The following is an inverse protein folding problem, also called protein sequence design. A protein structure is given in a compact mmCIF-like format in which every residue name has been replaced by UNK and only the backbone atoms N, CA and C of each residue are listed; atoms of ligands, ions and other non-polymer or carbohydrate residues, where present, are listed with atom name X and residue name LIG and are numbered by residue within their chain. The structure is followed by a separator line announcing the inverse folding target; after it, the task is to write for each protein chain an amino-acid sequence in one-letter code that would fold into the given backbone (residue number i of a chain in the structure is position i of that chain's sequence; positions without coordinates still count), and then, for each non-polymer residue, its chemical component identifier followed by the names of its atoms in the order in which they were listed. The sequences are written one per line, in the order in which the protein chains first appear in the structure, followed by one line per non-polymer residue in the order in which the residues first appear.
data_IF_251627359607
#
_entry.id   IF_251627359607
#
_cell.length_a   1.000
_cell.length_b   1.000
_cell.length_c   1.000
_cell.angle_alpha   90.00
_cell.angle_beta   90.00
_cell.angle_gamma   90.00
#
_symmetry.space_group_name_H-M   'P 1'
#
loop_
_entity.id
_entity.type
_entity.pdbx_description
1 polymer ?
#
# COMPACT_ATOMS: atom_id res chain seq x y z
N UNK A 1 12.84 -9.89 41.06
CA UNK A 1 13.60 -10.65 40.24
C UNK A 1 13.23 -10.35 38.90
N UNK A 2 11.97 -9.61 38.22
CA UNK A 2 10.79 -9.23 37.21
C UNK A 2 11.17 -8.59 36.66
N UNK A 3 12.32 -7.57 36.35
CA UNK A 3 12.64 -6.44 35.60
C UNK A 3 13.07 -7.17 33.64
N UNK A 4 13.71 -8.38 33.72
CA UNK A 4 13.74 -9.01 32.40
C UNK A 4 12.87 -9.30 31.38
N UNK A 5 12.07 -10.25 32.40
CA UNK A 5 10.26 -10.68 31.50
C UNK A 5 9.92 -9.44 30.60
N UNK A 6 9.54 -8.62 31.09
CA UNK A 6 8.83 -6.97 31.12
C UNK A 6 9.33 -6.26 29.76
N UNK A 7 10.93 -6.44 30.28
CA UNK A 7 11.84 -6.03 28.98
C UNK A 7 11.52 -7.13 27.65
N UNK A 8 11.25 -7.62 27.70
CA UNK A 8 11.80 -8.80 26.63
C UNK A 8 10.48 -9.06 25.78
N UNK A 9 9.07 -8.83 26.38
CA UNK A 9 8.27 -8.98 26.24
C UNK A 9 7.83 -7.41 25.19
N UNK A 10 8.11 -6.63 26.18
CA UNK A 10 7.82 -5.06 25.34
C UNK A 10 9.20 -4.80 24.35
N UNK A 11 9.64 -5.33 24.25
CA UNK A 11 10.81 -4.96 22.58
C UNK A 11 10.31 -6.38 21.87
N UNK A 12 10.36 -7.76 22.57
CA UNK A 12 9.46 -8.64 21.35
C UNK A 12 8.24 -7.54 20.44
N UNK A 13 7.28 -7.20 21.11
CA UNK A 13 6.39 -6.71 21.15
C UNK A 13 6.91 -4.90 20.22
N UNK A 14 7.72 -4.51 20.32
CA UNK A 14 8.40 -3.50 19.49
C UNK A 14 8.63 -3.79 18.15
N UNK A 15 9.50 -5.15 18.12
CA UNK A 15 10.00 -5.82 17.03
C UNK A 15 9.13 -5.71 16.04
N UNK A 16 7.22 -6.39 16.79
CA UNK A 16 6.58 -7.23 16.00
C UNK A 16 5.66 -5.66 15.02
N UNK A 17 6.05 -4.03 15.41
CA UNK A 17 5.30 -2.96 15.14
C UNK A 17 6.31 -2.61 13.73
N UNK A 18 7.46 -2.72 13.85
CA UNK A 18 8.35 -1.90 13.15
C UNK A 18 7.79 -2.27 11.44
N UNK A 19 7.56 -3.65 11.25
CA UNK A 19 7.92 -4.05 9.64
C UNK A 19 6.56 -3.34 9.09
N UNK A 20 5.51 -3.36 9.94
CA UNK A 20 3.60 -3.09 9.60
C UNK A 20 4.03 -1.09 9.46
N UNK A 21 5.11 -0.47 10.31
CA UNK A 21 5.04 0.92 9.80
C UNK A 21 5.81 0.93 8.55
N UNK A 22 7.29 0.32 8.13
CA UNK A 22 7.55 0.39 7.41
C UNK A 22 7.30 0.20 5.66
N UNK A 23 5.85 -0.92 5.96
CA UNK A 23 5.00 -1.37 4.67
C UNK A 23 4.12 -0.15 3.97
N UNK A 24 3.00 0.56 5.59
CA UNK A 24 2.47 1.60 5.68
C UNK A 24 3.46 2.77 5.13
N UNK A 25 4.50 3.22 5.40
CA UNK A 25 5.30 4.05 4.78
C UNK A 25 5.72 3.80 3.38
N UNK A 26 5.68 2.38 2.81
CA UNK A 26 6.12 1.95 1.48
C UNK A 26 4.61 2.63 0.54
N UNK A 27 3.80 1.85 0.96
CA UNK A 27 2.37 2.05 0.30
C UNK A 27 1.53 3.59 0.28
N UNK A 28 2.81 4.42 1.48
CA UNK A 28 1.78 5.88 1.23
C UNK A 28 2.86 6.77 0.53
N UNK A 29 4.09 6.28 0.55
CA UNK A 29 5.46 6.87 -0.48
C UNK A 29 4.19 6.91 -1.84
N UNK A 30 4.29 5.24 -2.29
CA UNK A 30 3.86 5.00 -3.30
C UNK A 30 2.43 5.83 -4.09
N UNK A 31 1.44 5.88 -2.92
CA UNK A 31 0.23 6.77 -3.08
C UNK A 31 0.73 8.14 -3.62
N UNK A 32 1.53 8.89 -2.76
CA UNK A 32 1.31 10.11 -3.24
C UNK A 32 2.24 10.53 -4.35
N UNK A 33 3.27 9.75 -4.72
CA UNK A 33 3.85 9.42 -6.19
C UNK A 33 2.87 9.09 -7.33
N UNK A 34 1.79 8.71 -7.29
CA UNK A 34 0.48 8.39 -7.72
C UNK A 34 -0.32 9.40 -8.07
N UNK A 35 -0.51 10.28 -6.89
CA UNK A 35 -1.22 11.23 -6.78
C UNK A 35 -0.91 12.75 -7.48
N UNK A 36 0.38 12.50 -6.96
CA UNK A 36 1.34 13.92 -8.00
C UNK A 36 1.29 13.42 -9.25
N UNK A 37 1.56 12.22 -9.56
CA UNK A 37 1.49 11.91 -11.27
C UNK A 37 0.74 12.23 -11.87
N UNK A 38 -0.64 11.95 -11.70
CA UNK A 38 -1.72 11.87 -12.38
C UNK A 38 -2.74 13.18 -11.74
N UNK A 39 -2.35 13.86 -11.01
CA UNK A 39 -3.25 15.59 -10.65
C UNK A 39 -2.13 16.38 -11.74
N UNK A 40 -0.74 16.89 -11.92
CA UNK A 40 0.04 17.19 -12.09
C UNK A 40 0.67 17.45 -13.33
N UNK A 41 0.98 15.73 -13.90
CA UNK A 41 0.94 15.37 -15.55
C UNK A 41 0.55 14.88 -15.87
N UNK A 42 -0.59 14.30 -15.62
CA UNK A 42 -1.83 13.89 -16.89
C UNK A 42 -2.78 14.34 -16.61
N UNK A 43 -2.92 15.45 -15.45
CA UNK A 43 -4.62 15.46 -15.44
C UNK A 43 -5.47 15.39 -15.70
N UNK A 44 -5.41 13.99 -14.81
CA UNK A 44 -7.06 12.86 -15.43
C UNK A 44 -6.88 11.98 -14.21
N UNK A 45 -8.02 12.89 -12.80
CA UNK A 45 -7.84 12.25 -11.99
C UNK A 45 -9.18 11.17 -12.18
N UNK A 46 -9.48 9.53 -11.53
CA UNK A 46 -10.35 9.06 -11.53
C UNK A 46 -10.58 8.50 -10.42
N UNK A 47 -12.61 8.45 -10.55
CA UNK A 47 -12.85 7.89 -8.88
C UNK A 47 -11.76 7.01 -8.80
N UNK A 48 -11.47 5.88 -9.74
CA UNK A 48 -10.21 5.11 -8.97
C UNK A 48 -9.40 5.52 -7.66
N UNK A 49 -8.81 6.79 -8.10
CA UNK A 49 -7.64 7.46 -7.01
C UNK A 49 -8.73 7.82 -5.95
N UNK A 50 -9.38 8.45 -5.99
CA UNK A 50 -10.23 8.98 -4.55
C UNK A 50 -10.47 7.63 -3.69
N UNK A 51 -11.54 6.14 -4.29
CA UNK A 51 -11.23 4.95 -3.92
C UNK A 51 -10.34 5.02 -3.06
N UNK A 52 -9.08 4.65 -4.22
CA UNK A 52 -7.59 4.35 -3.33
C UNK A 52 -7.09 4.90 -2.27
N UNK A 53 -7.35 6.40 -2.11
CA UNK A 53 -6.95 7.29 -1.40
C UNK A 53 -7.50 6.97 0.40
N UNK A 54 -9.32 7.16 0.12
CA UNK A 54 -9.92 6.31 1.17
C UNK A 54 -9.58 5.05 1.73
N UNK A 55 -9.33 4.23 0.88
CA UNK A 55 -8.91 2.83 0.95
C UNK A 55 -7.21 3.13 1.90
N UNK A 56 -6.23 3.31 1.73
CA UNK A 56 -5.12 3.65 2.29
C UNK A 56 -5.59 5.04 3.68
N UNK A 57 -6.50 5.33 3.71
CA UNK A 57 -7.06 6.41 4.80
C UNK A 57 -7.30 5.08 5.86
N UNK A 58 -8.18 4.32 5.47
CA UNK A 58 -8.66 3.47 6.30
C UNK A 58 -7.81 2.67 7.07
N UNK A 59 -7.19 1.96 6.28
CA UNK A 59 -5.78 1.48 6.73
C UNK A 59 -4.69 2.17 7.62
N UNK A 60 -4.29 3.25 7.18
CA UNK A 60 -3.34 4.29 8.19
C UNK A 60 -4.10 4.09 9.16
N UNK A 61 -5.39 4.57 9.15
CA UNK A 61 -6.24 4.65 10.61
C UNK A 61 -6.02 3.21 11.47
N UNK A 62 -6.62 2.42 10.70
CA UNK A 62 -6.12 0.64 11.51
C UNK A 62 -5.19 0.75 12.07
N UNK A 63 -4.35 0.60 11.62
CA UNK A 63 -2.62 0.49 11.97
C UNK A 63 -2.51 1.21 13.04
N UNK A 64 -2.56 2.53 13.51
CA UNK A 64 -2.94 3.63 14.27
C UNK A 64 -3.48 2.93 15.27
N UNK A 65 -5.16 2.81 15.05
CA UNK A 65 -5.55 2.20 16.28
C UNK A 65 -5.00 0.82 16.30
N UNK A 66 -4.50 -0.39 15.96
CA UNK A 66 -3.79 -1.49 16.25
C UNK A 66 -2.75 -1.39 16.78
N UNK A 67 -1.57 -0.20 17.04
CA UNK A 67 -0.47 0.00 17.39
C UNK A 67 -1.02 0.94 18.63
N UNK A 68 -2.17 1.36 19.12
CA UNK A 68 -2.55 1.91 20.03
C UNK A 68 -2.71 0.85 20.87
N UNK A 69 -3.80 0.34 20.11
CA UNK A 69 -4.33 -1.00 21.32
C UNK A 69 -3.69 -2.17 21.94
N UNK A 70 -2.54 -2.72 20.97
CA UNK A 70 -1.24 -3.35 21.30
C UNK A 70 -0.27 -2.59 22.32
N UNK A 71 -0.10 -1.60 22.31
CA UNK A 71 0.59 -0.68 23.48
C UNK A 71 0.12 -0.54 24.85
N UNK A 72 -1.31 -0.43 24.69
CA UNK A 72 -2.37 -0.45 26.22
C UNK A 72 -2.03 -1.78 26.52
N UNK A 73 -2.34 -2.72 26.06
CA UNK A 73 -2.28 -4.01 26.19
C UNK A 73 -1.09 -4.62 26.53
N UNK A 74 0.21 -4.26 26.42
CA UNK A 74 1.37 -4.45 26.98
C UNK A 74 1.74 -4.00 28.22
N UNK A 75 1.15 -2.56 28.51
CA UNK A 75 1.40 -1.29 29.31
C UNK A 75 1.07 -2.00 30.79
N UNK A 76 -0.58 -3.01 30.02
CA UNK A 76 -1.29 -3.10 31.27
C UNK A 76 -0.48 -4.29 32.06
N UNK A 77 0.37 -5.39 31.06
CA UNK A 77 1.24 -6.40 32.13
C UNK A 77 1.68 -6.40 33.23
N UNK A 78 2.30 -4.55 32.54
CA UNK A 78 3.33 -4.15 33.77
C UNK A 78 3.10 -4.20 35.37
N UNK A 79 3.95 -5.15 36.38
CA UNK A 79 3.77 -5.43 37.47
C UNK A 79 3.62 -4.10 38.28
N UNK A 80 3.29 -3.07 38.40
CA UNK A 80 3.48 -1.65 38.82
C UNK A 80 2.26 -1.15 38.25
N UNK A 81 0.93 -1.68 38.04
CA UNK A 81 0.08 -1.38 37.87
C UNK A 81 -1.02 -1.54 38.80
N UNK A 82 -1.72 -1.06 39.43
CA UNK A 82 -3.19 -0.73 40.57
C UNK A 82 -3.60 -2.01 39.97
N UNK A 83 -4.89 -2.49 40.73
CA UNK A 83 -5.51 -3.48 40.04
C UNK A 83 -6.83 -3.09 39.43
N UNK A 84 -7.36 -1.78 39.74
CA UNK A 84 -8.54 -0.80 39.68
C UNK A 84 -7.87 -0.39 38.05
N UNK A 85 -6.68 -0.09 38.08
CA UNK A 85 -6.12 0.69 36.38
C UNK A 85 -6.02 -0.52 35.55
N UNK A 86 -5.81 -1.71 35.97
CA UNK A 86 -5.11 -2.69 35.39
C UNK A 86 -6.86 -3.19 34.14
N UNK A 87 -7.50 -2.92 35.10
CA UNK A 87 -9.13 -3.84 34.96
C UNK A 87 -9.12 -2.55 33.78
N UNK A 88 -9.81 -1.20 33.48
CA UNK A 88 -9.71 -0.02 32.90
C UNK A 88 -8.81 -0.16 32.16
N UNK A 89 -7.82 -0.13 31.90
CA UNK A 89 -6.59 -0.58 30.51
C UNK A 89 -7.29 -1.73 29.75
N UNK A 90 -7.04 -2.69 30.53
CA UNK A 90 -7.55 -3.91 29.50
C UNK A 90 -8.70 -3.44 28.63
N UNK A 91 -10.09 -3.22 29.21
CA UNK A 91 -11.45 -2.52 29.07
C UNK A 91 -11.20 -1.47 27.57
N UNK A 92 -10.40 -0.75 27.93
CA UNK A 92 -10.05 0.31 27.01
C UNK A 92 -9.36 -0.69 25.87
N UNK A 93 -8.28 -1.32 26.13
CA UNK A 93 -7.62 -2.02 25.21
C UNK A 93 -8.36 -2.64 24.07
N UNK A 94 -9.22 -3.22 24.71
CA UNK A 94 -10.11 -4.28 24.01
C UNK A 94 -11.08 -4.01 23.65
N UNK A 95 -12.01 -2.79 23.25
CA UNK A 95 -12.66 -1.15 23.22
C UNK A 95 -11.94 -1.11 21.42
N UNK A 96 -10.69 -0.81 21.81
CA UNK A 96 -10.12 -0.41 20.67
C UNK A 96 -9.58 -1.65 19.90
N UNK A 97 -9.71 -3.17 19.95
CA UNK A 97 -9.27 -4.12 19.23
C UNK A 97 -10.41 -4.34 18.33
N UNK A 98 -11.28 -4.53 19.15
CA UNK A 98 -13.06 -4.85 18.44
C UNK A 98 -12.79 -3.75 17.52
N UNK A 99 -13.04 -2.57 17.71
CA UNK A 99 -13.31 -1.26 16.69
C UNK A 99 -12.18 -2.00 15.06
N UNK A 100 -11.00 -1.85 15.99
CA UNK A 100 -9.97 -2.32 14.63
C UNK A 100 -10.38 -3.44 13.65
N UNK A 101 -10.77 -4.59 14.32
CA UNK A 101 -11.49 -5.85 13.92
C UNK A 101 -12.75 -5.49 12.93
N UNK A 102 -13.20 -4.80 13.78
CA UNK A 102 -14.75 -4.42 12.78
C UNK A 102 -13.80 -3.63 11.08
N UNK A 103 -13.11 -2.53 11.04
CA UNK A 103 -12.58 -2.13 10.71
C UNK A 103 -11.82 -2.36 9.71
N UNK A 104 -11.00 -3.28 10.10
CA UNK A 104 -9.95 -4.05 9.38
C UNK A 104 -10.34 -4.53 7.89
N UNK A 105 -11.40 -5.17 7.82
CA UNK A 105 -11.72 -6.13 6.78
C UNK A 105 -11.96 -5.02 5.29
N UNK A 106 -12.34 -3.74 5.70
CA UNK A 106 -12.57 -3.14 4.85
C UNK A 106 -10.92 -2.64 4.15
N UNK A 107 -10.02 -2.39 4.83
CA UNK A 107 -8.63 -1.71 4.30
C UNK A 107 -8.27 -2.85 3.18
N UNK A 108 -8.77 -4.13 2.86
CA UNK A 108 -8.39 -5.26 1.79
C UNK A 108 -9.24 -4.85 0.42
N UNK A 109 -10.60 -4.95 0.82
CA UNK A 109 -11.58 -4.61 -0.04
C UNK A 109 -11.84 -2.96 -0.68
N UNK A 110 -11.51 -2.25 -0.08
CA UNK A 110 -11.20 -0.51 -1.16
C UNK A 110 -10.49 -0.78 -1.60
N UNK A 111 -9.33 -1.21 -1.73
CA UNK A 111 -8.04 -1.07 -2.62
C UNK A 111 -8.62 -1.66 -3.52
N UNK A 112 -9.69 -3.04 -3.47
CA UNK A 112 -9.00 -4.27 -4.96
C UNK A 112 -10.32 -3.46 -5.70
N UNK A 113 -11.31 -2.74 -4.93
CA UNK A 113 -12.46 -1.93 -5.87
C UNK A 113 -11.31 -1.10 -6.98
N UNK A 114 -10.79 -0.19 -6.60
CA UNK A 114 -9.68 0.62 -7.19
C UNK A 114 -9.12 -0.08 -8.00
N UNK A 115 -8.74 -1.29 -7.90
CA UNK A 115 -7.82 -1.78 -9.03
C UNK A 115 -8.60 -2.66 -9.76
N UNK A 116 -9.60 -3.46 -9.74
CA UNK A 116 -10.53 -3.34 -10.63
C UNK A 116 -11.34 -2.36 -11.64
N UNK A 117 -11.26 -1.16 -11.18
CA UNK A 117 -11.62 -0.14 -11.94
C UNK A 117 -10.46 0.06 -13.04
N UNK A 118 -9.47 0.49 -12.04
CA UNK A 118 -8.30 0.75 -12.97
C UNK A 118 -7.91 0.01 -14.15
N UNK A 119 -7.84 -1.24 -13.67
CA UNK A 119 -7.56 -2.78 -14.47
C UNK A 119 -8.52 -2.30 -15.77
N UNK A 120 -9.88 -1.73 -15.45
CA UNK A 120 -10.82 -1.80 -16.70
C UNK A 120 -10.94 -0.67 -17.42
N UNK A 121 -10.02 0.35 -16.75
CA UNK A 121 -10.10 1.79 -17.96
C UNK A 121 -8.56 1.42 -18.23
N UNK A 122 -7.70 0.83 -17.68
CA UNK A 122 -6.50 0.92 -18.98
C UNK A 122 -6.51 -0.14 -19.97
N UNK A 123 -7.09 -1.20 -19.62
CA UNK A 123 -7.26 -2.56 -20.77
C UNK A 123 -8.15 -2.37 -21.17
N UNK A 124 -9.03 -1.66 -21.21
CA UNK A 124 -10.07 -1.57 -21.89
C UNK A 124 -10.95 -2.80 -22.22
N UNK A 125 -11.25 -3.71 -21.22
CA UNK A 125 -11.53 -5.27 -21.53
C UNK A 125 -12.95 -5.64 -21.91
N UNK A 126 -13.54 -6.55 -22.67
CA UNK A 126 -14.90 -7.28 -23.23
C UNK A 126 -15.90 -6.48 -21.96
N UNK A 127 -16.53 -6.60 -21.90
CA UNK A 127 -17.66 -6.35 -21.00
C UNK A 127 -18.08 -7.15 -20.07
N UNK A 128 -17.58 -9.03 -20.60
CA UNK A 128 -18.07 -9.60 -19.31
C UNK A 128 -16.80 -9.63 -18.74
N UNK A 129 -15.44 -9.39 -19.16
CA UNK A 129 -14.32 -9.67 -18.30
C UNK A 129 -14.16 -8.61 -17.50
N UNK A 130 -14.81 -7.33 -17.68
CA UNK A 130 -15.28 -6.23 -17.03
C UNK A 130 -15.87 -6.79 -15.84
N UNK A 131 -17.07 -7.69 -16.15
CA UNK A 131 -18.02 -7.61 -15.43
C UNK A 131 -17.18 -8.34 -13.72
N UNK A 132 -16.87 -9.89 -14.64
CA UNK A 132 -15.66 -10.65 -14.06
C UNK A 132 -14.63 -10.23 -13.06
N UNK A 133 -13.67 -8.84 -13.25
CA UNK A 133 -13.01 -8.10 -11.94
C UNK A 133 -13.93 -7.27 -11.23
N UNK A 134 -15.05 -6.86 -11.53
CA UNK A 134 -15.54 -5.61 -10.56
C UNK A 134 -16.39 -6.38 -9.50
N UNK A 135 -18.20 -7.10 -10.20
CA UNK A 135 -18.45 -7.96 -8.89
C UNK A 135 -18.09 -8.50 -8.29
N UNK A 136 -17.09 -9.46 -8.09
CA UNK A 136 -16.69 -9.71 -7.30
C UNK A 136 -15.54 -9.05 -5.91
N UNK A 137 -15.27 -7.74 -6.65
CA UNK A 137 -14.73 -6.89 -5.40
C UNK A 137 -15.48 -6.23 -4.98
N UNK A 138 -16.37 -5.73 -5.34
CA UNK A 138 -18.02 -5.44 -5.21
C UNK A 138 -18.28 -6.09 -3.92
N UNK A 139 -19.24 -7.45 -4.52
CA UNK A 139 -19.46 -8.10 -3.77
C UNK A 139 -18.56 -8.86 -2.18
N UNK A 140 -17.17 -9.12 -2.64
CA UNK A 140 -16.61 -8.83 -1.48
C UNK A 140 -16.18 -7.96 -0.55
N UNK A 141 -16.84 -6.48 -0.92
CA UNK A 141 -16.56 -5.07 -0.17
C UNK A 141 -17.95 -5.55 0.71
N UNK A 142 -19.05 -5.57 -0.07
CA UNK A 142 -20.69 -5.54 0.70
C UNK A 142 -20.31 -6.49 2.06
N UNK A 143 -20.13 -7.87 1.41
CA UNK A 143 -19.99 -8.97 2.23
C UNK A 143 -18.83 -9.20 3.38
N UNK A 144 -17.76 -9.40 2.65
CA UNK A 144 -16.29 -9.68 3.00
C UNK A 144 -16.03 -8.64 4.14
N UNK A 145 -16.39 -6.97 3.79
CA UNK A 145 -16.26 -5.76 4.63
C UNK A 145 -17.26 -5.46 5.52
N UNK A 146 -18.19 -5.00 4.78
CA UNK A 146 -19.05 -4.17 5.44
C UNK A 146 -19.79 -5.80 6.36
N UNK A 147 -20.56 -6.56 5.72
CA UNK A 147 -20.64 -8.11 6.52
C UNK A 147 -19.64 -8.50 7.63
N UNK A 148 -18.45 -8.60 7.46
CA UNK A 148 -17.39 -9.03 8.85
C UNK A 148 -17.69 -7.60 9.94
N UNK A 149 -18.02 -6.70 9.43
CA UNK A 149 -17.88 -5.67 10.39
C UNK A 149 -18.82 -5.50 11.57
N UNK A 150 -20.07 -5.80 10.84
CA UNK A 150 -21.61 -6.13 11.14
C UNK A 150 -21.77 -7.46 11.96
N UNK A 151 -21.18 -8.26 11.73
CA UNK A 151 -20.97 -8.99 12.19
C UNK A 151 -19.82 -9.38 14.13
N UNK A 152 -19.04 -8.70 14.02
CA UNK A 152 -18.27 -8.34 15.12
C UNK A 152 -19.04 -7.93 15.88
N UNK A 153 -19.64 -6.26 15.88
CA UNK A 153 -20.60 -5.83 16.62
C UNK A 153 -21.50 -7.12 17.05
N UNK A 154 -22.55 -8.06 16.15
CA UNK A 154 -23.39 -8.48 16.50
C UNK A 154 -23.18 -9.60 17.25
N UNK A 155 -21.85 -10.54 17.35
CA UNK A 155 -21.68 -11.77 17.51
C UNK A 155 -22.25 -11.86 19.34
N UNK A 156 -22.23 -10.47 19.94
CA UNK A 156 -22.28 -10.64 21.90
C UNK A 156 -23.94 -10.04 21.36
N UNK A 157 -24.54 -10.85 22.42
CA UNK A 157 -25.89 -9.66 23.30
C UNK A 157 -25.62 -9.85 24.59
N UNK A 158 -25.59 -8.64 25.97
CA UNK A 158 -25.32 -7.24 25.22
C UNK A 158 -23.65 -6.63 24.56
N UNK A 159 -23.83 -6.13 23.55
CA UNK A 159 -22.21 -5.48 22.69
C UNK A 159 -21.34 -5.25 23.42
N UNK A 160 -21.57 -4.87 24.44
CA UNK A 160 -21.19 -4.39 25.88
C UNK A 160 -19.98 -5.47 26.60
N UNK A 161 -20.68 -6.66 26.61
CA UNK A 161 -19.64 -7.75 27.00
C UNK A 161 -18.49 -8.09 26.36
N UNK A 162 -18.65 -7.77 25.28
CA UNK A 162 -17.39 -7.97 24.07
C UNK A 162 -15.98 -7.19 24.59
N UNK A 163 -16.24 -6.15 25.52
CA UNK A 163 -14.94 -5.40 26.28
C UNK A 163 -14.71 -5.71 27.50
N UNK A 164 -16.38 -6.00 28.15
CA UNK A 164 -16.26 -5.83 29.73
C UNK A 164 -17.24 -7.20 29.96
N UNK A 165 -16.41 -8.47 29.77
CA UNK A 165 -17.64 -9.44 29.97
C UNK A 165 -17.78 -9.96 31.30
N UNK A 166 -16.83 -9.24 32.37
CA UNK A 166 -17.27 -9.81 34.16
C UNK A 166 -18.35 -8.90 34.12
N UNK A 167 -18.76 -7.37 33.82
CA UNK A 167 -19.65 -6.52 34.32
C UNK A 167 -21.19 -7.32 33.22
N UNK A 168 -20.90 -7.62 31.93
CA UNK A 168 -22.60 -7.99 31.78
C UNK A 168 -22.61 -9.30 31.31
N UNK A 169 -21.84 -10.35 31.69
CA UNK A 169 -21.72 -11.62 31.13
C UNK A 169 -22.79 -12.11 29.75
N UNK A 170 -22.10 -11.83 28.76
CA UNK A 170 -22.71 -11.84 27.35
C UNK A 170 -23.19 -12.94 26.81
N UNK A 171 -23.71 -13.35 26.27
CA UNK A 171 -24.26 -14.48 25.30
C UNK A 171 -23.75 -13.95 24.02
N UNK A 172 -22.94 -14.97 23.98
CA UNK A 172 -21.85 -14.47 22.54
C UNK A 172 -22.12 -15.76 21.51
N UNK A 173 -22.09 -15.95 20.54
CA UNK A 173 -22.57 -16.87 19.32
C UNK A 173 -20.57 -17.71 19.36
N UNK A 174 -20.81 -19.04 19.16
CA UNK A 174 -19.68 -19.83 18.93
C UNK A 174 -18.82 -18.77 17.85
N UNK A 175 -17.62 -19.15 18.06
CA UNK A 175 -16.33 -18.77 17.51
C UNK A 175 -16.10 -19.23 16.07
N UNK A 176 -16.50 -20.27 16.11
CA UNK A 176 -16.75 -20.99 14.45
C UNK A 176 -17.40 -20.79 13.47
N UNK A 177 -18.55 -19.44 13.73
CA UNK A 177 -19.37 -18.80 13.12
C UNK A 177 -19.07 -17.69 12.61
N UNK A 178 -18.08 -17.51 12.85
CA UNK A 178 -16.83 -16.04 12.87
C UNK A 178 -15.85 -16.29 11.40
N UNK A 179 -15.36 -17.44 12.01
CA UNK A 179 -14.58 -18.27 11.41
C UNK A 179 -14.86 -18.76 9.79
N UNK A 180 -16.07 -20.01 9.55
CA UNK A 180 -16.83 -19.93 8.43
C UNK A 180 -17.40 -19.13 8.21
N UNK A 181 -17.88 -17.83 8.78
CA UNK A 181 -17.96 -16.58 7.76
C UNK A 181 -16.86 -15.80 6.95
N UNK A 182 -15.57 -15.92 7.53
CA UNK A 182 -14.66 -14.69 7.18
C UNK A 182 -13.85 -15.89 5.74
N UNK A 183 -13.91 -17.43 6.12
CA UNK A 183 -13.23 -18.16 5.11
C UNK A 183 -13.75 -17.93 3.38
N UNK A 184 -14.68 -18.06 3.23
CA UNK A 184 -15.06 -17.87 1.83
C UNK A 184 -14.69 -16.46 1.86
N UNK A 185 -14.41 -15.48 2.37
CA UNK A 185 -14.21 -14.39 1.79
C UNK A 185 -12.69 -14.18 1.77
N UNK A 186 -12.19 -14.55 2.63
CA UNK A 186 -10.30 -14.57 2.37
C UNK A 186 -9.80 -15.37 1.32
N UNK A 187 -10.78 -16.21 1.29
CA UNK A 187 -10.13 -17.44 -0.19
C UNK A 187 -10.64 -16.23 -1.58
N UNK A 188 -11.72 -15.59 -1.95
CA UNK A 188 -11.73 -14.95 -2.01
C UNK A 188 -10.97 -13.57 -2.48
N UNK A 189 -10.90 -13.03 -1.47
CA UNK A 189 -9.59 -11.78 -1.98
C UNK A 189 -8.17 -12.41 -2.32
N UNK A 190 -7.63 -13.91 -2.09
CA UNK A 190 -6.39 -14.70 -2.41
C UNK A 190 -6.87 -14.70 -4.02
N UNK A 191 -7.89 -14.99 -4.19
CA UNK A 191 -8.31 -15.42 -5.41
C UNK A 191 -8.15 -14.48 -6.66
N UNK A 192 -9.05 -12.79 -6.23
CA UNK A 192 -8.84 -11.61 -6.85
C UNK A 192 -7.24 -11.37 -6.84
N UNK A 193 -6.18 -11.51 -6.10
CA UNK A 193 -5.14 -10.91 -6.00
C UNK A 193 -4.11 -11.69 -7.00
N UNK A 194 -4.30 -13.24 -7.58
CA UNK A 194 -4.01 -14.00 -8.28
C UNK A 194 -4.29 -13.26 -9.62
N UNK A 195 -5.76 -13.23 -9.81
CA UNK A 195 -6.78 -12.53 -10.83
C UNK A 195 -5.79 -11.49 -11.54
N UNK A 196 -5.66 -10.49 -10.70
CA UNK A 196 -5.30 -8.83 -10.80
C UNK A 196 -3.55 -9.36 -11.06
N UNK A 197 -2.90 -9.88 -10.80
CA UNK A 197 -1.65 -10.25 -11.08
C UNK A 197 -1.60 -10.69 -12.69
N UNK A 198 -2.33 -11.86 -12.96
CA UNK A 198 -2.50 -13.01 -13.85
C UNK A 198 -2.82 -12.20 -15.17
N UNK A 199 -3.80 -11.04 -15.20
CA UNK A 199 -4.67 -10.59 -16.01
C UNK A 199 -3.87 -9.89 -16.50
N UNK A 200 -3.25 -8.70 -16.35
CA UNK A 200 -2.39 -7.64 -17.27
C UNK A 200 -1.63 -8.35 -17.64
N UNK A 201 -1.16 -9.86 -17.34
CA UNK A 201 0.12 -10.49 -17.20
C UNK A 201 0.27 -11.11 -19.03
N UNK A 202 -0.88 -11.57 -18.95
CA UNK A 202 -1.80 -12.51 -20.23
C UNK A 202 -1.61 -11.05 -21.22
N UNK A 203 -2.22 -10.06 -21.18
CA UNK A 203 -2.01 -9.11 -22.35
C UNK A 203 -1.26 -8.58 -22.15
N UNK A 204 -0.22 -8.65 -21.64
CA UNK A 204 0.96 -7.84 -22.03
C UNK A 204 2.17 -8.69 -22.50
N UNK A 205 2.37 -10.13 -22.47
CA UNK A 205 2.77 -10.96 -22.93
C UNK A 205 2.39 -11.34 -24.30
N UNK A 206 1.03 -11.10 -25.12
CA UNK A 206 0.68 -11.06 -26.51
C UNK A 206 0.97 -10.21 -26.95
N UNK A 207 1.67 -8.33 -26.55
CA UNK A 207 2.06 -7.52 -26.69
C UNK A 207 3.47 -7.37 -27.12
N UNK A 208 4.29 -8.01 -27.64
CA UNK A 208 5.79 -8.64 -27.43
C UNK A 208 6.79 -7.56 -27.52
N UNK A 209 6.40 -6.24 -28.09
CA UNK A 209 6.55 -4.70 -28.74
C UNK A 209 6.84 -3.75 -27.37
N UNK A 210 7.03 -4.16 -26.08
CA UNK A 210 6.52 -2.90 -24.80
C UNK A 210 8.32 -2.81 -24.51
N UNK A 211 8.68 -1.61 -24.35
CA UNK A 211 9.94 -1.10 -23.80
C UNK A 211 10.30 -2.08 -22.92
N UNK A 212 11.59 -2.22 -22.20
CA UNK A 212 12.09 -2.72 -21.10
C UNK A 212 11.70 -2.17 -19.77
N UNK A 213 11.58 -0.91 -19.71
CA UNK A 213 11.36 0.03 -18.58
C UNK A 213 9.39 -0.61 -18.27
N UNK A 214 8.64 -0.78 -19.22
CA UNK A 214 7.65 -1.05 -19.22
C UNK A 214 7.22 -2.52 -18.54
N UNK A 215 7.88 -3.58 -19.10
CA UNK A 215 8.33 -4.79 -18.53
C UNK A 215 8.66 -5.44 -17.32
N UNK A 216 9.77 -4.08 -16.81
CA UNK A 216 10.28 -4.11 -15.39
C UNK A 216 9.20 -3.74 -14.46
N UNK A 217 8.22 -2.91 -14.61
CA UNK A 217 7.50 -2.03 -13.91
C UNK A 217 6.16 -3.40 -14.11
N UNK A 218 5.87 -4.09 -14.93
CA UNK A 218 4.74 -4.85 -14.90
C UNK A 218 5.11 -6.21 -14.49
N UNK A 219 6.28 -6.42 -14.05
CA UNK A 219 7.27 -7.51 -13.96
C UNK A 219 7.07 -6.96 -11.95
N UNK A 220 7.07 -6.15 -11.70
CA UNK A 220 7.15 -5.79 -10.37
C UNK A 220 5.78 -5.53 -9.40
N UNK A 221 5.03 -5.38 -10.33
CA UNK A 221 3.38 -5.35 -10.60
C UNK A 221 2.82 -6.83 -9.96
N UNK A 222 3.11 -7.99 -11.09
CA UNK A 222 3.02 -9.17 -10.64
C UNK A 222 3.32 -9.89 -9.32
N UNK A 223 5.08 -9.63 -9.41
CA UNK A 223 5.49 -9.75 -8.08
C UNK A 223 4.77 -9.69 -6.87
N UNK A 224 4.52 -8.39 -6.32
CA UNK A 224 3.52 -7.44 -5.21
C UNK A 224 2.49 -8.52 -5.28
N UNK A 225 1.78 -8.52 -6.54
CA UNK A 225 0.17 -9.16 -6.44
C UNK A 225 0.46 -10.26 -5.79
N UNK A 226 1.38 -11.46 -6.04
CA UNK A 226 1.65 -12.31 -6.28
C UNK A 226 1.72 -12.59 -4.69
N UNK A 227 2.96 -12.11 -3.57
CA UNK A 227 3.07 -11.67 -2.73
C UNK A 227 1.93 -11.48 -1.97
N UNK A 228 1.26 -10.58 -1.89
CA UNK A 228 -0.38 -10.21 -1.84
C UNK A 228 -1.40 -11.63 -1.38
N UNK A 229 -1.37 -11.96 -2.50
CA UNK A 229 -2.01 -13.32 -2.70
C UNK A 229 -1.61 -14.10 -1.51
N UNK A 230 -0.41 -14.91 -1.71
CA UNK A 230 0.54 -15.52 -0.62
C UNK A 230 0.27 -15.28 0.66
N UNK A 231 0.23 -14.23 1.23
CA UNK A 231 -0.01 -13.42 2.59
C UNK A 231 -1.69 -13.54 2.83
N UNK A 232 -2.75 -13.87 1.87
CA UNK A 232 -3.91 -13.95 2.33
C UNK A 232 -4.26 -15.25 2.08
N UNK A 233 -3.35 -16.21 1.52
CA UNK A 233 -3.47 -17.69 1.82
C UNK A 233 -2.78 -18.16 3.43
N UNK A 234 -1.60 -17.39 3.57
CA UNK A 234 -1.17 -17.89 5.02
C UNK A 234 -1.90 -17.31 6.12
N UNK A 235 -2.93 -16.08 5.63
CA UNK A 235 -3.81 -15.72 6.78
C UNK A 235 -5.04 -16.66 6.68
N UNK A 236 -5.37 -17.49 5.58
CA UNK A 236 -6.22 -18.37 5.64
C UNK A 236 -6.48 -19.38 6.72
N UNK A 237 -5.04 -19.74 6.53
CA UNK A 237 -4.50 -21.30 7.47
C UNK A 237 -4.58 -21.06 8.80
N UNK A 238 -4.32 -19.88 9.20
CA UNK A 238 -4.65 -19.04 10.06
C UNK A 238 -5.73 -18.75 11.19
N UNK A 239 -6.80 -18.47 10.08
CA UNK A 239 -7.99 -18.25 10.97
C UNK A 239 -8.31 -19.50 11.21
N UNK A 240 -7.91 -20.70 10.69
CA UNK A 240 -9.01 -22.33 11.09
C UNK A 240 -8.07 -22.36 12.29
N UNK A 241 -7.03 -21.61 12.94
CA UNK A 241 -6.68 -21.80 13.95
C UNK A 241 -7.77 -21.61 15.55
N UNK A 242 -8.88 -20.34 15.22
CA UNK A 242 -9.74 -19.63 15.93
C UNK A 242 -10.54 -20.29 15.97
N UNK A 243 -10.76 -21.61 15.58
CA UNK A 243 -12.13 -22.48 15.53
C UNK A 243 -11.85 -23.20 16.38
N UNK A 244 -10.69 -23.93 17.11
CA UNK A 244 -10.12 -24.85 18.32
C UNK A 244 -10.39 -24.96 19.27
N UNK A 245 -11.06 -23.34 19.66
CA UNK A 245 -10.89 -22.77 21.21
C UNK A 245 -11.13 -23.38 21.94
N UNK A 246 -10.42 -24.73 22.07
CA UNK A 246 -10.40 -25.12 23.71
C UNK A 246 -9.89 -24.76 25.11
N UNK A 247 -8.91 -23.98 24.31
CA UNK A 247 -7.50 -23.51 25.53
C UNK A 247 -7.95 -21.84 25.73
N UNK A 248 -8.49 -21.28 26.40
CA UNK A 248 -8.92 -20.00 26.96
C UNK A 248 -8.77 -18.56 26.11
N UNK A 249 -9.26 -17.66 26.84
CA UNK A 249 -9.42 -16.31 25.94
C UNK A 249 -8.28 -15.73 25.74
N UNK A 250 -7.25 -15.99 26.32
CA UNK A 250 -5.93 -15.18 25.83
C UNK A 250 -5.61 -15.44 24.49
N UNK A 251 -5.49 -16.67 24.31
CA UNK A 251 -4.96 -17.14 22.93
C UNK A 251 -5.78 -16.44 21.78
N UNK A 252 -6.97 -16.71 21.66
CA UNK A 252 -8.28 -15.78 20.78
C UNK A 252 -7.80 -14.36 20.27
N UNK A 253 -7.77 -13.69 21.97
CA UNK A 253 -7.23 -12.45 21.83
C UNK A 253 -6.23 -11.91 20.57
N UNK A 254 -4.75 -12.97 21.31
CA UNK A 254 -3.57 -12.89 20.91
C UNK A 254 -3.51 -13.60 19.14
N UNK A 255 -4.28 -14.34 18.18
CA UNK A 255 -4.55 -14.74 17.11
C UNK A 255 -5.08 -13.55 16.31
N UNK A 256 -6.36 -13.82 17.12
CA UNK A 256 -7.15 -12.16 16.63
C UNK A 256 -6.45 -10.98 15.93
N UNK A 257 -5.29 -10.70 17.02
CA UNK A 257 -4.50 -9.52 16.39
C UNK A 257 -3.16 -10.14 15.45
N UNK A 258 -2.81 -11.06 15.26
CA UNK A 258 -1.97 -11.46 14.05
C UNK A 258 -2.69 -11.30 13.11
N UNK A 259 -3.82 -11.59 13.13
CA UNK A 259 -4.51 -11.92 11.80
C UNK A 259 -5.03 -10.76 11.32
N UNK A 260 -5.08 -9.62 12.12
CA UNK A 260 -5.44 -8.34 11.96
C UNK A 260 -3.69 -7.25 11.22
N UNK A 261 -2.76 -7.82 11.88
CA UNK A 261 -1.80 -7.11 11.51
C UNK A 261 -1.16 -7.91 10.20
N UNK A 262 -1.22 -9.27 9.88
CA UNK A 262 -1.31 -9.79 8.34
C UNK A 262 -2.51 -8.85 7.43
N UNK A 263 -3.54 -8.59 7.88
CA UNK A 263 -4.42 -7.85 6.59
C UNK A 263 -4.58 -6.82 6.66
N UNK A 264 -3.51 -5.64 7.50
CA UNK A 264 -2.93 -4.37 7.24
C UNK A 264 -1.99 -4.46 6.16
N UNK A 265 -0.77 -5.89 6.53
CA UNK A 265 0.13 -5.79 5.23
C UNK A 265 -0.15 -6.13 4.18
N UNK A 266 -1.29 -7.11 3.95
CA UNK A 266 -1.90 -7.27 2.50
C UNK A 266 -2.57 -6.29 2.04
N UNK A 267 -2.89 -5.20 3.00
CA UNK A 267 -3.38 -3.90 2.08
C UNK A 267 -2.35 -3.16 1.54
N UNK A 268 -1.38 -2.94 2.21
CA UNK A 268 -0.25 -2.25 1.99
C UNK A 268 0.36 -2.86 0.66
N UNK A 269 0.24 -4.20 0.44
CA UNK A 269 0.80 -4.95 -1.11
C UNK A 269 -0.28 -4.21 -1.74
N UNK A 270 -1.08 -4.84 -1.34
CA UNK A 270 -2.31 -4.40 -2.50
C UNK A 270 -2.05 -2.95 -3.46
N UNK A 271 -2.20 -1.71 -1.99
CA UNK A 271 -1.91 -0.28 -2.90
C UNK A 271 -0.99 -0.38 -3.60
N UNK A 272 0.55 -0.37 -2.50
CA UNK A 272 2.04 -0.06 -3.35
C UNK A 272 2.07 -1.42 -4.75
N UNK A 273 1.40 -1.96 -4.93
CA UNK A 273 1.04 -2.62 -6.46
C UNK A 273 0.32 -1.99 -7.14
N UNK A 274 -0.97 -1.74 -6.87
CA UNK A 274 -1.84 -0.66 -7.68
C UNK A 274 -1.55 0.81 -8.01
N UNK A 275 -0.19 1.77 -7.26
CA UNK A 275 0.13 2.83 -7.54
C UNK A 275 2.21 2.78 -8.43
N UNK A 276 2.36 1.32 -8.38
CA UNK A 276 3.39 1.56 -9.05
C UNK A 276 3.69 1.69 -10.86
N UNK A 277 2.05 1.11 -11.30
CA UNK A 277 2.28 1.32 -13.28
C UNK A 277 1.83 2.99 -13.23
N UNK A 278 1.56 3.57 -12.16
CA UNK A 278 1.02 5.07 -12.69
C UNK A 278 1.74 6.30 -12.16
N UNK A 279 2.64 5.80 -11.30
CA UNK A 279 3.81 6.60 -10.80
C UNK A 279 5.10 6.67 -11.83
N UNK A 280 5.13 5.58 -12.94
CA UNK A 280 6.62 6.04 -13.66
C UNK A 280 6.72 7.45 -14.17
N UNK A 281 6.29 8.49 -14.57
CA UNK A 281 6.96 9.16 -15.20
C UNK A 281 7.71 10.29 -14.00
N UNK A 282 6.76 9.98 -12.99
CA UNK A 282 7.51 10.43 -11.61
C UNK A 282 8.82 9.82 -11.20
N UNK A 283 8.65 8.72 -11.04
CA UNK A 283 9.85 7.49 -10.86
C UNK A 283 11.10 7.75 -11.32
N UNK A 284 10.81 8.28 -12.92
CA UNK A 284 12.22 9.09 -14.13
C UNK A 284 12.41 9.90 -13.67
N UNK A 285 11.55 11.01 -13.54
CA UNK A 285 11.97 12.36 -13.18
C UNK A 285 12.67 12.07 -11.37
N UNK A 286 12.54 11.18 -10.07
CA UNK A 286 12.94 11.30 -9.30
C UNK A 286 14.34 10.15 -9.32
N UNK A 287 14.40 9.55 -10.27
CA UNK A 287 15.74 8.67 -10.36
C UNK A 287 17.08 9.92 -11.37
N UNK A 288 16.41 10.42 -11.84
CA UNK A 288 16.92 11.84 -12.68
C UNK A 288 17.47 12.81 -11.30
N UNK A 289 16.58 12.98 -10.43
CA UNK A 289 16.70 14.18 -9.53
C UNK A 289 17.50 13.85 -8.78
N UNK A 290 17.68 12.67 -8.05
CA UNK A 290 18.60 11.35 -6.99
C UNK A 290 19.87 11.20 -7.52
N UNK A 291 19.73 10.96 -8.71
CA UNK A 291 20.75 10.99 -9.69
C UNK A 291 21.78 12.36 -9.14
N UNK A 292 20.84 13.49 -9.91
CA UNK A 292 21.85 15.01 -9.74
C UNK A 292 21.64 15.23 -7.93
N UNK A 293 20.91 14.85 -7.19
CA UNK A 293 21.18 15.05 -5.45
C UNK A 293 22.74 14.06 -5.18
N UNK A 294 22.67 12.88 -5.70
CA UNK A 294 23.69 11.85 -5.52
C UNK A 294 25.16 12.52 -6.15
N UNK A 295 24.90 12.95 -7.36
CA UNK A 295 26.22 13.50 -7.91
C UNK A 295 26.53 14.58 -7.07
N UNK A 296 25.65 16.10 -6.62
CA UNK A 296 25.93 16.61 -5.83
C UNK A 296 26.66 16.68 -4.13
N UNK A 297 25.87 15.25 -4.00
CA UNK A 297 26.34 14.53 -2.49
C UNK A 297 28.03 14.17 -3.05
N UNK A 298 28.05 13.06 -3.52
CA UNK A 298 28.86 12.64 -4.38
C UNK A 298 30.69 13.52 -4.45
N UNK A 299 30.25 14.83 -5.10
CA UNK A 299 30.82 15.64 -5.16
C UNK A 299 31.44 16.72 -4.10
N UNK A 300 30.23 16.72 -3.08
CA UNK A 300 30.89 17.39 -1.50
C UNK A 300 31.39 16.14 -0.56
N UNK A 301 31.08 15.21 -0.57
CA UNK A 301 32.27 13.89 0.04
C UNK A 301 33.46 13.61 -0.64
N UNK A 302 33.82 14.36 -2.08
CA UNK A 302 35.22 13.97 -2.71
C UNK A 302 35.52 12.66 -3.00
N UNK A 303 34.48 11.75 -3.26
CA UNK A 303 34.38 10.56 -4.59
C UNK A 303 34.06 10.89 -5.94
N UNK A 304 35.52 11.10 -6.41
CA UNK A 304 35.87 11.50 -7.81
C UNK A 304 34.51 10.40 -8.52
N UNK A 305 34.68 11.39 -9.80
CA UNK A 305 33.53 11.46 -11.03
C UNK A 305 33.07 9.67 -11.03
N UNK A 306 31.52 9.58 -11.11
CA UNK A 306 31.11 8.36 -11.62
C UNK A 306 31.30 8.19 -12.76
N UNK A 307 32.31 6.87 -12.93
CA UNK A 307 32.36 6.33 -14.19
C UNK A 307 31.26 6.28 -15.05
N UNK A 308 31.08 7.21 -16.05
CA UNK A 308 30.60 7.51 -17.15
C UNK A 308 30.37 6.47 -17.86
N UNK A 309 29.48 5.39 -18.17
CA UNK A 309 29.44 4.19 -18.94
C UNK A 309 29.14 5.30 -20.47
N UNK A 310 30.32 5.55 -20.64
CA UNK A 310 30.45 6.25 -22.09
C UNK A 310 29.84 5.51 -23.45
N UNK A 311 29.26 4.21 -23.24
CA UNK A 311 29.21 2.98 -24.30
C UNK A 311 27.43 3.46 -25.42
N UNK A 312 26.76 4.65 -24.89
CA UNK A 312 25.42 5.18 -25.20
C UNK A 312 25.68 6.12 -26.29
N UNK A 313 26.50 6.98 -26.27
CA UNK A 313 26.40 8.35 -27.37
C UNK A 313 27.48 8.11 -28.47
N UNK A 314 27.76 6.83 -28.79
CA UNK A 314 28.10 6.61 -30.22
C UNK A 314 27.58 5.85 -31.12
N UNK A 315 26.28 5.81 -31.02
CA UNK A 315 25.17 5.27 -32.21
C UNK A 315 24.51 6.04 -32.73
N UNK A 316 24.69 7.22 -32.43
CA UNK A 316 23.74 8.40 -33.34
C UNK A 316 23.97 8.90 -34.63
N UNK A 317 25.73 8.09 -35.14
CA UNK A 317 26.34 8.97 -36.56
C UNK A 317 25.58 8.32 -37.86
N UNK A 318 25.24 6.74 -37.52
CA UNK A 318 25.56 6.37 -38.95
C UNK A 318 24.13 5.75 -39.16
N UNK A 319 23.10 6.21 -39.90
CA UNK A 319 22.19 5.22 -40.94
C UNK A 319 20.79 6.31 -41.10
N UNK A 320 21.27 7.47 -42.13
CA UNK A 320 19.86 8.05 -42.81
C UNK A 320 20.07 7.01 -43.97
N UNK A 321 19.16 5.96 -44.09
CA UNK A 321 18.16 4.97 -45.59
C UNK A 321 16.70 5.33 -44.78
N UNK A 322 16.23 5.80 -45.76
CA UNK A 322 14.27 5.05 -46.21
C UNK A 322 13.74 4.03 -45.45
N UNK A 323 12.59 4.14 -45.03
CA UNK A 323 11.57 3.08 -45.07
C UNK A 323 10.54 3.64 -44.84
N UNK A 324 9.26 4.13 -44.76
CA UNK A 324 8.13 4.36 -44.27
C UNK A 324 7.15 3.73 -44.12
N UNK A 325 6.64 3.99 -42.53
CA UNK A 325 5.27 3.78 -42.33
C UNK A 325 4.91 4.91 -41.63
N UNK A 326 3.44 5.24 -41.74
CA UNK A 326 2.24 5.78 -41.22
C UNK A 326 2.50 5.67 -40.10
N UNK A 327 2.84 7.48 -39.31
CA UNK A 327 2.29 7.72 -37.69
C UNK A 327 0.96 8.09 -37.89
N UNK A 328 0.70 7.69 -36.79
CA UNK A 328 -0.84 8.18 -36.36
C UNK A 328 -0.45 9.10 -34.79
N UNK A 329 -0.95 10.43 -35.32
CA UNK A 329 -0.66 11.40 -34.49
C UNK A 329 -0.80 11.03 -32.80
N UNK A 330 0.44 10.48 -32.14
CA UNK A 330 0.38 10.60 -30.67
C UNK A 330 0.94 11.63 -30.32
N UNK A 331 -0.21 12.59 -29.94
CA UNK A 331 -0.20 13.49 -28.87
C UNK A 331 0.95 13.31 -27.92
N UNK A 332 2.04 13.66 -27.78
CA UNK A 332 3.11 13.04 -26.36
C UNK A 332 2.95 14.70 -26.57
N UNK A 333 2.90 15.16 -25.38
CA UNK A 333 3.76 16.17 -24.65
C UNK A 333 5.10 16.42 -24.35
N UNK A 334 5.80 16.56 -25.11
CA UNK A 334 7.40 16.48 -25.40
C UNK A 334 7.74 16.81 -23.84
N UNK A 335 8.22 15.40 -23.11
CA UNK A 335 8.81 16.05 -21.63
C UNK A 335 9.76 16.54 -21.97
N UNK A 336 11.04 15.85 -22.95
CA UNK A 336 12.34 15.95 -23.42
C UNK A 336 12.50 17.48 -23.58
N UNK A 337 10.94 18.26 -23.92
CA UNK A 337 10.96 20.10 -24.48
C UNK A 337 10.68 20.74 -23.16
N UNK A 338 9.68 20.43 -22.10
CA UNK A 338 9.92 20.75 -21.06
C UNK A 338 10.78 20.68 -19.80
N UNK A 339 11.50 19.93 -20.12
CA UNK A 339 12.97 19.56 -19.40
C UNK A 339 13.88 21.00 -20.00
N UNK A 340 14.13 20.92 -21.08
CA UNK A 340 14.66 21.73 -22.09
C UNK A 340 14.87 23.45 -21.71
N UNK A 341 13.31 23.72 -21.78
CA UNK A 341 12.74 24.85 -21.21
C UNK A 341 12.90 25.11 -20.44
N UNK A 342 13.29 24.42 -19.06
CA UNK A 342 13.24 24.63 -17.43
C UNK A 342 14.65 24.49 -17.68
N UNK A 343 15.86 24.14 -18.45
CA UNK A 343 16.91 24.41 -18.34
C UNK A 343 17.73 25.73 -19.18
N UNK A 344 17.20 26.25 -19.96
CA UNK A 344 17.10 27.28 -21.17
C UNK A 344 16.60 29.05 -19.97
N UNK A 345 15.67 28.69 -19.19
CA UNK A 345 14.98 29.32 -18.08
C UNK A 345 15.73 29.98 -17.11
N UNK A 346 16.52 28.81 -16.42
CA UNK A 346 17.94 28.77 -15.36
C UNK A 346 18.99 29.44 -16.00
N UNK A 347 19.46 29.63 -17.35
CA UNK A 347 21.09 30.01 -18.00
C UNK A 347 20.55 31.18 -18.36
N UNK A 348 19.69 31.74 -18.89
CA UNK A 348 19.14 33.28 -18.84
C UNK A 348 19.19 33.71 -17.78
N UNK A 349 18.46 33.57 -16.38
CA UNK A 349 18.62 34.02 -15.65
C UNK A 349 20.20 34.26 -14.80
N UNK A 350 20.94 33.62 -15.22
CA UNK A 350 22.35 33.68 -14.52
C UNK A 350 23.45 34.17 -15.73
N UNK A 351 22.60 34.53 -16.81
CA UNK A 351 23.22 35.69 -17.78
C UNK A 351 22.60 37.38 -17.64
N UNK A 352 21.67 37.31 -16.68
CA UNK A 352 20.95 38.24 -16.72
C UNK A 352 21.96 39.06 -15.45
N UNK A 353 22.13 38.33 -13.83
CA UNK A 353 22.58 38.48 -13.01
C UNK A 353 24.36 39.30 -13.11
N UNK A 354 24.60 38.50 -13.76
CA UNK A 354 26.07 39.10 -14.49
C UNK A 354 26.30 39.92 -14.85
N UNK A 355 25.21 41.23 -15.73
CA UNK A 355 24.96 42.13 -16.64
C UNK A 355 25.02 43.14 -15.78
N UNK A 356 24.24 43.21 -14.30
CA UNK A 356 24.06 44.19 -13.91
C UNK A 356 24.96 44.57 -12.36
N UNK A 357 25.97 43.53 -12.07
CA UNK A 357 27.29 44.08 -11.24
C UNK A 357 28.39 44.87 -12.39
N UNK A 358 28.26 45.06 -13.67
CA UNK A 358 29.82 45.47 -14.04
C UNK A 358 29.33 46.52 -14.77
N UNK A 359 28.34 47.75 -14.24
CA UNK A 359 28.03 49.21 -15.06
C UNK A 359 27.84 49.94 -14.22
N UNK A 360 28.86 50.61 -13.22
CA UNK A 360 28.35 51.73 -12.40
C UNK A 360 30.42 52.36 -12.80
N UNK A 361 30.04 53.53 -13.36
CA UNK A 361 31.09 54.55 -14.06
C UNK A 361 31.18 55.08 -14.55
N UNK A 362 30.91 56.49 -14.89
CA UNK A 362 31.13 58.10 -15.41
C UNK A 362 30.55 58.30 -16.74
N UNK A 363 29.59 59.04 -16.12
CA UNK A 363 29.70 60.65 -16.66
C UNK A 363 28.15 61.46 -15.39
#
# INVERSE_FOLDING_TARGET
MDDGSGQVVANGAGATYAPLWIFQAMATTTLILRIISRSFLTRDIGWEDVIMAFGWAVNLASTIIITISSNTMIHAIKPTTTPSDLENTTVYALKLSLISGAINPNTIWLPKISVALLLSRLLQPKPWTKLMLIVPSVVGFVGGGIGSALITFLQCNPIAGQWDPERYHPTCWDPSVMVDYNIPWAVLSSALDIIYAIYPATMFWKMRQLPVSRKLAISILMGLGLISGGVGIYKTTLTHLLGRRDQGSDVALTVSHILNVWTTVEADFIISAACIPLSRPVWRLAIVFVGDVWGKVRKRVGLGPAVEDSAVVERSGERRVNMGYIELPERTWDVDRIAMEGRERHTVRDDIEMRYSSGGGWR
#
